data_IF_210891306436
#
_entry.id   IF_210891306436
#
_cell.length_a   1.000
_cell.length_b   1.000
_cell.length_c   1.000
_cell.angle_alpha   90.00
_cell.angle_beta   90.00
_cell.angle_gamma   90.00
#
_symmetry.space_group_name_H-M   'P 1'
#
loop_
_entity.id
_entity.type
_entity.pdbx_description
1 polymer ?
#
# COMPACT_ATOMS: atom_id res chain seq x y z
N UNK A 1 50.19 20.65 -4.67
CA UNK A 1 49.74 19.39 -4.74
C UNK A 1 50.46 18.10 -5.74
N UNK A 2 51.55 17.68 -5.48
CA UNK A 2 52.64 16.80 -5.59
C UNK A 2 51.05 15.91 -7.07
N UNK A 3 52.02 15.30 -7.72
CA UNK A 3 51.10 14.55 -9.01
C UNK A 3 50.70 13.24 -8.50
N UNK A 4 51.79 12.90 -7.11
CA UNK A 4 51.71 11.44 -6.63
C UNK A 4 50.14 11.38 -6.09
N UNK A 5 49.70 12.80 -5.27
CA UNK A 5 48.66 12.77 -4.60
C UNK A 5 47.09 12.97 -5.37
N UNK A 6 47.50 13.35 -6.35
CA UNK A 6 46.20 13.63 -7.39
C UNK A 6 45.38 12.10 -7.83
N UNK A 7 47.14 11.25 -8.71
CA UNK A 7 46.64 9.93 -8.90
C UNK A 7 45.98 8.94 -7.82
N UNK A 8 47.10 9.16 -6.30
CA UNK A 8 45.98 8.28 -4.69
C UNK A 8 44.64 8.76 -4.93
N UNK A 9 43.79 9.92 -4.97
CA UNK A 9 42.72 10.12 -4.77
C UNK A 9 41.54 10.06 -6.53
N UNK A 10 42.56 9.86 -7.38
CA UNK A 10 42.12 8.85 -8.11
C UNK A 10 41.35 7.42 -8.01
N UNK A 11 42.70 6.68 -7.48
CA UNK A 11 42.07 6.00 -7.39
C UNK A 11 40.74 5.17 -6.25
N UNK A 12 40.87 6.12 -5.01
CA UNK A 12 40.53 5.97 -3.75
C UNK A 12 38.48 6.25 -4.62
N UNK A 13 38.48 6.68 -5.91
CA UNK A 13 36.91 7.59 -6.27
C UNK A 13 36.65 5.59 -7.31
N UNK A 14 37.72 5.11 -7.76
CA UNK A 14 37.28 3.88 -8.69
C UNK A 14 36.40 2.85 -8.33
N UNK A 15 37.80 2.51 -6.82
CA UNK A 15 36.79 1.91 -6.01
C UNK A 15 35.87 2.10 -5.43
N UNK A 16 35.23 3.03 -4.58
CA UNK A 16 34.09 3.44 -4.38
C UNK A 16 32.90 3.21 -5.39
N UNK A 17 33.34 3.90 -7.06
CA UNK A 17 32.13 3.52 -7.91
C UNK A 17 31.72 1.88 -7.99
N UNK A 18 33.06 0.94 -7.96
CA UNK A 18 32.89 -0.70 -8.07
C UNK A 18 32.05 -1.32 -7.43
N UNK A 19 31.93 -0.52 -5.80
CA UNK A 19 31.26 -1.20 -4.72
C UNK A 19 29.97 -1.11 -4.88
N UNK A 20 29.14 0.23 -5.13
CA UNK A 20 27.87 0.44 -5.57
C UNK A 20 27.46 -0.35 -6.81
N UNK A 21 28.29 -0.59 -8.03
CA UNK A 21 27.41 -1.44 -9.04
C UNK A 21 26.50 -2.29 -8.99
N UNK A 22 27.84 -3.83 -7.85
CA UNK A 22 27.65 -5.13 -7.29
C UNK A 22 25.75 -5.01 -6.75
N UNK A 23 25.78 -3.92 -5.71
CA UNK A 23 24.40 -3.81 -4.87
C UNK A 23 23.52 -3.66 -6.00
N UNK A 24 23.50 -3.17 -7.02
CA UNK A 24 22.24 -2.53 -7.98
C UNK A 24 21.97 -4.21 -8.66
N UNK A 25 23.03 -4.75 -9.06
CA UNK A 25 23.07 -6.10 -10.07
C UNK A 25 21.79 -7.26 -9.39
N UNK A 26 22.36 -7.80 -7.92
CA UNK A 26 21.60 -8.44 -7.43
C UNK A 26 20.19 -7.80 -7.13
N UNK A 27 20.22 -6.90 -7.19
CA UNK A 27 18.06 -6.51 -6.46
C UNK A 27 17.62 -6.33 -8.06
N UNK A 28 18.37 -6.30 -9.29
CA UNK A 28 17.42 -6.48 -10.74
C UNK A 28 18.04 -8.31 -10.92
N UNK A 29 18.21 -9.21 -10.74
CA UNK A 29 18.74 -10.45 -10.59
C UNK A 29 17.62 -11.27 -9.81
N UNK A 30 17.34 -10.90 -8.86
CA UNK A 30 16.36 -11.56 -8.02
C UNK A 30 14.99 -11.72 -8.77
N UNK A 31 14.35 -11.42 -9.91
CA UNK A 31 13.13 -11.30 -10.41
C UNK A 31 12.98 -12.01 -11.41
N UNK A 32 14.30 -13.05 -12.00
CA UNK A 32 13.96 -14.27 -13.21
C UNK A 32 14.20 -15.56 -12.55
N UNK A 33 13.64 -16.12 -12.23
CA UNK A 33 13.36 -17.95 -11.75
C UNK A 33 12.52 -17.84 -11.10
N UNK A 34 11.56 -19.13 -11.35
CA UNK A 34 11.17 -19.80 -12.47
C UNK A 34 9.58 -20.55 -11.86
N UNK A 35 9.57 -21.16 -13.25
CA UNK A 35 8.19 -22.20 -13.60
C UNK A 35 8.05 -23.20 -12.32
N UNK A 36 7.08 -23.47 -11.65
CA UNK A 36 6.98 -24.96 -11.42
C UNK A 36 5.31 -24.94 -11.18
N UNK A 37 4.70 -25.86 -11.49
CA UNK A 37 3.34 -26.79 -11.21
C UNK A 37 2.61 -26.46 -10.02
N UNK A 38 1.01 -26.02 -10.31
CA UNK A 38 -0.06 -27.11 -9.48
C UNK A 38 -0.09 -27.29 -8.12
N UNK A 39 -0.40 -27.29 -7.19
CA UNK A 39 -1.40 -27.92 -6.50
C UNK A 39 -2.57 -26.87 -5.53
N UNK A 40 -3.64 -27.74 -5.70
CA UNK A 40 -4.72 -26.73 -5.44
C UNK A 40 -4.86 -27.43 -3.78
N UNK A 41 -4.94 -26.52 -2.97
CA UNK A 41 -5.46 -26.82 -1.52
C UNK A 41 -6.37 -25.80 -0.74
N UNK A 42 -7.24 -26.09 -1.30
CA UNK A 42 -8.83 -25.47 -0.56
C UNK A 42 -8.73 -25.76 1.20
N UNK A 43 -8.27 -24.15 1.98
CA UNK A 43 -8.73 -24.32 3.37
C UNK A 43 -10.04 -23.33 3.75
N UNK A 44 -11.17 -23.69 3.38
CA UNK A 44 -12.46 -23.39 4.43
C UNK A 44 -11.72 -22.13 6.11
N UNK A 45 -12.02 -21.22 5.74
CA UNK A 45 -12.36 -20.51 6.93
C UNK A 45 -13.72 -19.85 6.99
N UNK A 46 -14.85 -19.59 7.45
CA UNK A 46 -16.08 -18.93 7.52
C UNK A 46 -15.36 -17.26 8.44
N UNK A 47 -15.95 -16.32 7.19
CA UNK A 47 -16.38 -14.98 7.70
C UNK A 47 -17.31 -14.11 6.96
N UNK A 48 -18.15 -14.04 7.61
CA UNK A 48 -19.78 -13.30 6.81
C UNK A 48 -19.05 -12.02 6.39
N UNK A 49 -18.66 -12.10 5.17
CA UNK A 49 -18.96 -11.10 4.13
C UNK A 49 -19.25 -11.82 2.87
N UNK A 50 -20.40 -11.49 2.55
CA UNK A 50 -20.89 -12.10 0.92
C UNK A 50 -20.40 -11.60 -0.31
N UNK A 51 -18.75 -12.89 -0.23
CA UNK A 51 -18.20 -13.14 -1.37
C UNK A 51 -18.65 -13.26 -2.65
N UNK A 52 -19.66 -12.25 -3.50
CA UNK A 52 -20.09 -13.18 -5.00
C UNK A 52 -18.76 -13.25 -5.63
N UNK A 53 -18.09 -14.60 -5.66
CA UNK A 53 -16.92 -14.61 -6.54
C UNK A 53 -17.76 -15.16 -7.65
N UNK A 54 -17.67 -13.87 -8.42
CA UNK A 54 -17.99 -14.03 -9.56
C UNK A 54 -16.73 -13.96 -10.25
N UNK A 55 -16.27 -15.30 -10.99
CA UNK A 55 -14.93 -15.39 -11.91
C UNK A 55 -15.46 -14.06 -12.99
N UNK A 56 -14.89 -13.34 -13.06
CA UNK A 56 -14.99 -12.12 -13.91
C UNK A 56 -13.55 -12.15 -14.96
N UNK A 57 -13.35 -12.86 -15.75
CA UNK A 57 -12.57 -12.58 -16.71
C UNK A 57 -12.52 -10.94 -17.18
N UNK A 58 -11.01 -11.33 -17.42
CA UNK A 58 -10.60 -9.65 -17.36
C UNK A 58 -10.30 -8.02 -16.75
N UNK A 59 -9.42 -8.26 -15.95
CA UNK A 59 -8.54 -6.98 -16.38
C UNK A 59 -9.16 -4.90 -16.19
N UNK A 60 -10.35 -5.81 -15.54
CA UNK A 60 -11.21 -4.56 -15.55
C UNK A 60 -10.84 -3.53 -13.99
N UNK A 61 -10.10 -3.05 -13.74
CA UNK A 61 -10.05 -2.18 -12.36
C UNK A 61 -11.48 -1.55 -12.19
N UNK A 62 -12.12 -2.13 -10.86
CA UNK A 62 -13.17 -1.61 -10.25
C UNK A 62 -13.14 -0.44 -10.05
N UNK A 63 -13.91 0.65 -10.89
CA UNK A 63 -13.56 1.82 -10.28
C UNK A 63 -14.54 2.34 -8.90
N UNK A 64 -13.88 3.28 -8.13
CA UNK A 64 -14.43 3.43 -6.66
C UNK A 64 -14.90 4.55 -7.00
N UNK A 65 -15.93 4.57 -6.43
CA UNK A 65 -16.76 5.84 -6.38
C UNK A 65 -16.19 7.04 -5.31
N UNK A 66 -15.30 6.41 -3.95
CA UNK A 66 -15.15 7.58 -3.26
C UNK A 66 -13.15 7.25 -2.68
N UNK A 67 -12.70 8.22 -2.58
CA UNK A 67 -11.22 7.75 -1.77
C UNK A 67 -11.27 7.03 -0.37
N UNK A 68 -10.45 5.56 -0.62
CA UNK A 68 -11.08 4.61 0.35
C UNK A 68 -9.42 5.09 0.74
N UNK A 69 -8.91 4.45 2.24
CA UNK A 69 -7.71 3.85 2.80
C UNK A 69 -7.86 2.62 3.13
N UNK A 70 -6.79 2.10 2.61
CA UNK A 70 -6.67 0.83 2.79
C UNK A 70 -5.51 0.26 3.71
N UNK A 71 -5.74 -0.01 4.64
CA UNK A 71 -4.64 -0.60 5.95
C UNK A 71 -4.07 -2.18 5.39
N UNK A 72 -3.03 -2.22 4.82
CA UNK A 72 -2.31 -3.37 4.85
C UNK A 72 -1.48 -3.97 5.99
N UNK A 73 -1.36 -5.05 6.17
CA UNK A 73 -0.45 -5.74 7.25
C UNK A 73 -0.07 -6.90 6.50
N UNK A 74 1.52 -7.03 7.44
CA UNK A 74 2.44 -8.26 6.52
C UNK A 74 1.69 -9.83 7.23
N UNK A 75 0.97 -10.22 7.69
CA UNK A 75 0.42 -10.59 8.26
C UNK A 75 -0.90 -11.27 7.04
N UNK A 76 -1.13 -10.47 6.06
CA UNK A 76 -2.32 -10.66 5.40
C UNK A 76 -3.53 -10.66 5.82
N UNK A 77 -3.66 -9.60 6.65
CA UNK A 77 -4.83 -8.82 7.42
C UNK A 77 -4.79 -7.56 6.61
N UNK A 78 -6.36 -7.32 6.08
CA UNK A 78 -6.33 -5.96 5.44
C UNK A 78 -7.51 -4.96 6.50
N UNK A 79 -7.47 -3.84 6.39
CA UNK A 79 -9.08 -3.19 6.61
C UNK A 79 -8.95 -2.24 6.06
N UNK A 80 -10.22 -1.29 5.71
CA UNK A 80 -10.49 -0.14 4.60
C UNK A 80 -11.44 0.62 5.21
N UNK A 81 -11.35 1.85 4.71
CA UNK A 81 -12.44 2.83 5.13
C UNK A 81 -12.51 4.04 4.84
N UNK A 82 -13.39 4.81 4.26
CA UNK A 82 -13.93 5.79 3.48
C UNK A 82 -13.65 6.95 4.41
N UNK A 83 -12.54 8.19 4.45
CA UNK A 83 -12.17 9.31 4.97
C UNK A 83 -13.84 10.02 4.49
N UNK A 84 -14.50 10.71 5.82
CA UNK A 84 -15.28 11.78 5.33
C UNK A 84 -14.57 13.07 4.54
N UNK A 85 -13.29 13.52 5.18
CA UNK A 85 -13.64 14.93 5.21
C UNK A 85 -12.57 14.77 3.49
N UNK A 86 -11.75 13.48 3.13
CA UNK A 86 -11.89 13.40 1.89
C UNK A 86 -12.92 13.26 0.64
N UNK A 87 -14.30 13.04 1.29
CA UNK A 87 -15.35 12.53 0.64
C UNK A 87 -16.44 13.43 1.14
N UNK A 88 -16.96 14.36 0.57
CA UNK A 88 -17.66 15.41 1.67
C UNK A 88 -19.04 14.69 1.20
N UNK A 89 -19.25 14.24 0.16
CA UNK A 89 -21.01 13.58 -0.61
C UNK A 89 -20.78 12.10 -0.07
N UNK A 90 -20.10 11.84 1.11
CA UNK A 90 -20.18 10.22 1.40
C UNK A 90 -20.86 10.48 2.57
N UNK A 91 -21.93 9.55 2.58
CA UNK A 91 -23.23 9.41 3.39
C UNK A 91 -23.02 7.71 4.21
N UNK A 92 -22.54 7.40 5.33
CA UNK A 92 -22.78 5.99 5.74
C UNK A 92 -24.40 5.59 5.73
N UNK A 93 -24.48 5.13 4.48
CA UNK A 93 -25.36 4.69 4.24
C UNK A 93 -25.01 2.69 3.77
N UNK A 94 -25.83 2.44 3.74
CA UNK A 94 -25.72 0.28 3.53
C UNK A 94 -25.17 0.13 2.03
N UNK A 95 -25.22 1.32 0.77
CA UNK A 95 -24.83 1.26 -0.09
C UNK A 95 -23.46 1.17 -0.54
N UNK A 96 -22.58 1.62 -0.14
CA UNK A 96 -21.66 1.75 -0.88
C UNK A 96 -20.61 0.50 -0.49
N UNK A 97 -20.37 -0.10 -2.02
CA UNK A 97 -19.13 -1.08 -2.21
C UNK A 97 -18.17 -0.48 -2.13
N UNK A 98 -16.93 -1.15 -1.62
CA UNK A 98 -15.30 -0.60 -1.21
C UNK A 98 -14.75 -1.89 -2.17
N UNK A 99 -14.30 -1.64 -2.94
CA UNK A 99 -14.05 -2.64 -4.19
C UNK A 99 -12.08 -2.25 -4.21
N UNK A 100 -11.47 -3.31 -3.81
CA UNK A 100 -9.80 -3.27 -3.97
C UNK A 100 -9.51 -4.54 -4.58
N UNK A 101 -8.99 -4.21 -5.72
CA UNK A 101 -8.52 -5.36 -6.94
C UNK A 101 -7.03 -5.40 -6.38
N UNK A 102 -6.43 -6.59 -6.31
CA UNK A 102 -4.97 -7.44 -6.08
C UNK A 102 -4.58 -8.01 -7.34
N UNK A 103 -3.55 -7.62 -7.61
CA UNK A 103 -2.70 -8.63 -9.05
C UNK A 103 -2.43 -9.98 -8.28
N UNK A 104 -1.89 -10.91 -9.20
CA UNK A 104 -1.26 -11.81 -8.56
C UNK A 104 -0.12 -11.96 -7.88
N UNK A 105 0.32 -10.65 -7.87
CA UNK A 105 2.15 -10.41 -7.10
C UNK A 105 1.56 -9.60 -6.13
N UNK A 106 -0.08 -9.69 -5.70
CA UNK A 106 0.14 -9.16 -4.51
C UNK A 106 0.06 -7.40 -4.52
N UNK A 107 -0.22 -6.62 -6.03
CA UNK A 107 0.11 -5.00 -5.66
C UNK A 107 -1.52 -4.49 -5.95
N UNK A 108 -1.99 -4.13 -5.41
CA UNK A 108 -3.34 -3.38 -5.27
C UNK A 108 -3.07 -2.57 -6.83
N UNK A 109 -4.39 -2.73 -7.45
CA UNK A 109 -5.01 -2.45 -8.58
C UNK A 109 -5.63 -1.41 -8.36
N UNK A 110 -4.82 -0.05 -8.10
CA UNK A 110 -5.64 1.49 -7.89
C UNK A 110 -5.57 2.09 -8.74
N UNK A 111 -7.18 2.61 -8.78
CA UNK A 111 -7.67 3.71 -10.17
C UNK A 111 -7.56 5.18 -9.43
N UNK A 112 -6.58 5.23 -8.67
CA UNK A 112 -6.34 6.92 -8.11
C UNK A 112 -7.20 7.27 -7.05
N UNK A 113 -7.84 6.45 -6.89
CA UNK A 113 -8.98 6.45 -5.12
C UNK A 113 -8.37 5.90 -4.47
N UNK A 114 -7.55 5.16 -3.84
CA UNK A 114 -6.82 4.03 -2.90
C UNK A 114 -5.30 4.94 -2.38
N UNK A 115 -5.90 4.73 -1.20
CA UNK A 115 -4.66 5.36 0.19
C UNK A 115 -4.02 4.21 0.59
N UNK A 116 -3.16 3.32 -0.08
CA UNK A 116 -2.45 2.47 1.05
C UNK A 116 -1.69 3.06 1.79
N UNK A 117 -1.95 2.32 2.97
CA UNK A 117 -0.90 2.54 4.36
C UNK A 117 -0.65 1.09 4.85
N UNK A 118 0.72 0.98 5.14
CA UNK A 118 1.06 -0.17 5.01
C UNK A 118 1.44 -0.50 6.48
N UNK A 119 1.21 -1.45 7.34
CA UNK A 119 1.25 -1.56 8.90
C UNK A 119 1.14 -0.70 9.71
N UNK A 120 -0.17 0.18 10.11
CA UNK A 120 -0.74 1.26 10.24
C UNK A 120 0.54 2.78 9.86
N UNK A 121 1.33 2.58 9.31
CA UNK A 121 1.89 3.79 9.59
C UNK A 121 1.40 4.20 8.05
N UNK A 122 1.49 5.77 8.46
CA UNK A 122 1.37 6.83 6.77
C UNK A 122 2.41 7.24 7.03
N UNK A 123 2.92 7.06 5.40
CA UNK A 123 3.85 7.37 4.81
C UNK A 123 3.82 8.78 4.48
N UNK A 124 5.40 9.24 4.20
CA UNK A 124 5.45 11.00 3.92
C UNK A 124 4.83 10.36 2.34
N UNK A 125 4.19 9.79 1.38
CA UNK A 125 3.80 9.81 0.14
C UNK A 125 2.35 9.80 0.54
N UNK A 126 1.86 8.51 1.35
CA UNK A 126 0.35 9.27 1.62
C UNK A 126 0.14 10.48 2.23
N UNK A 127 1.33 11.12 3.45
CA UNK A 127 0.64 12.12 3.24
C UNK A 127 0.74 13.66 1.94
N UNK A 128 1.04 13.47 1.16
CA UNK A 128 1.44 13.96 -0.26
C UNK A 128 0.05 13.87 -0.67
N UNK A 129 -0.14 12.97 -0.81
CA UNK A 129 -1.46 11.92 -1.69
C UNK A 129 -2.78 12.48 -1.09
N UNK A 130 -2.65 12.63 0.40
CA UNK A 130 -3.46 13.83 1.59
C UNK A 130 -4.14 15.07 0.59
N UNK A 131 -2.71 15.68 0.84
CA UNK A 131 -2.53 16.80 0.87
C UNK A 131 -3.48 17.24 -1.19
N UNK A 132 -2.63 16.46 -1.55
CA UNK A 132 -3.15 16.75 -3.20
C UNK A 132 -4.56 16.70 -3.50
N UNK A 133 -5.34 15.58 -2.79
CA UNK A 133 -6.79 14.84 -2.52
C UNK A 133 -7.58 16.08 -1.89
N UNK A 134 -7.17 16.82 -0.77
CA UNK A 134 -8.38 17.78 0.02
C UNK A 134 -7.85 19.03 -0.23
N UNK A 135 -6.65 19.34 -0.81
CA UNK A 135 -6.37 20.85 -0.91
C UNK A 135 -5.47 21.68 0.24
N UNK A 136 -4.81 22.40 0.57
CA UNK A 136 -3.91 22.75 0.97
C UNK A 136 -5.52 23.56 2.72
N UNK A 137 -6.35 23.93 2.23
CA UNK A 137 -7.19 24.29 3.81
C UNK A 137 -7.77 23.11 4.30
N UNK A 138 -8.28 22.14 3.22
CA UNK A 138 -8.64 20.78 3.80
C UNK A 138 -7.82 20.12 4.42
N UNK A 139 -6.18 19.79 4.23
CA UNK A 139 -5.29 18.84 4.08
C UNK A 139 -5.11 18.59 5.94
N UNK A 140 -5.37 19.58 6.62
CA UNK A 140 -5.21 19.44 8.08
C UNK A 140 -6.03 18.50 8.90
N UNK A 141 -7.36 18.75 8.42
CA UNK A 141 -8.64 18.16 8.61
C UNK A 141 -8.41 16.74 8.20
N UNK A 142 -8.27 16.49 6.97
CA UNK A 142 -8.33 15.17 6.45
C UNK A 142 -7.21 14.25 6.76
N UNK A 143 -6.32 14.80 7.39
CA UNK A 143 -4.76 13.53 7.73
C UNK A 143 -5.13 13.71 9.15
N UNK A 144 -5.63 14.31 9.98
CA UNK A 144 -6.05 13.95 11.25
C UNK A 144 -7.12 12.96 11.56
N UNK A 145 -8.30 13.20 10.56
CA UNK A 145 -9.27 11.84 10.58
C UNK A 145 -8.72 10.11 10.16
N UNK A 146 -7.60 10.31 9.11
CA UNK A 146 -7.08 8.92 8.82
C UNK A 146 -6.16 8.98 9.98
N UNK A 147 -5.34 10.01 10.26
CA UNK A 147 -4.55 9.52 11.70
C UNK A 147 -5.37 8.31 12.75
N UNK A 148 -6.52 9.43 13.27
CA UNK A 148 -7.08 9.07 14.16
C UNK A 148 -7.87 7.34 13.77
N UNK A 149 -8.33 7.39 12.66
CA UNK A 149 -8.60 5.92 11.96
C UNK A 149 -8.12 4.85 11.78
N UNK A 150 -6.66 5.17 11.45
CA UNK A 150 -5.74 4.58 11.31
C UNK A 150 -5.48 3.75 12.79
N UNK A 151 -5.07 4.65 14.30
CA UNK A 151 -4.68 3.99 15.52
C UNK A 151 -5.79 3.75 15.85
N UNK A 152 -7.15 3.37 15.46
CA UNK A 152 -8.38 3.19 16.11
C UNK A 152 -8.26 1.45 15.14
N UNK A 153 -8.31 1.45 14.29
CA UNK A 153 -7.73 0.34 13.24
C UNK A 153 -7.21 -0.76 14.05
N UNK A 154 -5.91 -0.23 14.70
CA UNK A 154 -4.69 -1.25 15.10
C UNK A 154 -5.14 -1.47 16.48
N UNK A 155 -5.54 -0.63 16.83
CA UNK A 155 -6.31 -1.08 18.70
C UNK A 155 -7.44 -1.94 18.67
N UNK A 156 -8.32 -2.00 17.57
CA UNK A 156 -9.58 -2.96 17.58
C UNK A 156 -8.97 -4.40 17.71
N UNK A 157 -7.91 -4.05 16.18
CA UNK A 157 -7.20 -5.49 16.37
C UNK A 157 -6.02 -6.08 17.34
N UNK A 158 -5.39 -4.97 18.02
CA UNK A 158 -4.51 -5.76 19.48
C UNK A 158 -5.81 -5.72 20.45
N UNK A 159 -6.91 -5.79 20.38
CA UNK A 159 -7.28 -5.85 21.34
C UNK A 159 -9.11 -6.17 21.07
N UNK A 160 -9.37 -7.57 20.66
CA UNK A 160 -10.80 -8.07 20.40
C UNK A 160 -11.84 -7.55 21.19
N UNK A 161 -11.54 -7.29 22.86
CA UNK A 161 -12.21 -7.62 23.65
C UNK A 161 -13.34 -6.75 23.35
N UNK A 162 -13.43 -5.41 22.90
CA UNK A 162 -14.03 -4.16 22.79
C UNK A 162 -14.70 -3.68 21.70
N UNK A 163 -14.81 -5.16 20.69
CA UNK A 163 -15.49 -4.43 19.49
C UNK A 163 -16.70 -5.16 19.28
N UNK A 164 -17.97 -4.54 19.91
CA UNK A 164 -18.69 -4.55 20.01
C UNK A 164 -19.91 -3.41 19.43
#
# INVERSE_FOLDING_TARGET
MTQTKKVMISLTIVILFFSFGIYISSFFLSNKEGTNEITNTSLKEESSQREKNTILNSDTVHKNKYYIVYIKQDDGKASSFVPKKLNPSFKEDADYNVSISIDDNGNILNDGKIIVVDNFVISKENKKTIKKIAGEENYKGALKEIEERVINAKKSMENPIYSN
#
